data_IF_649537538875
#
_entry.id   IF_649537538875
#
_cell.length_a   1.000
_cell.length_b   1.000
_cell.length_c   1.000
_cell.angle_alpha   90.00
_cell.angle_beta   90.00
_cell.angle_gamma   90.00
#
_symmetry.space_group_name_H-M   'P 1'
#
loop_
_entity.id
_entity.type
_entity.pdbx_description
1 polymer ?
#
# COMPACT_ATOMS: atom_id res chain seq x y z
N UNK A 1 -25.10 -3.53 -13.13
CA UNK A 1 -24.01 -2.34 -13.75
C UNK A 1 -22.96 -3.29 -14.96
N UNK A 2 -23.02 -2.58 -15.89
CA UNK A 2 -21.57 -2.57 -17.07
C UNK A 2 -20.40 -2.27 -16.84
N UNK A 3 -19.29 -3.62 -16.02
CA UNK A 3 -18.12 -2.68 -15.71
C UNK A 3 -17.56 -2.35 -17.50
N UNK A 4 -16.68 -1.34 -17.10
CA UNK A 4 -15.57 -0.90 -18.69
C UNK A 4 -14.81 -1.68 -18.20
N UNK A 5 -14.69 -2.72 -19.32
CA UNK A 5 -13.58 -3.30 -19.83
C UNK A 5 -12.23 -3.18 -20.31
N UNK A 6 -10.81 -2.32 -19.46
CA UNK A 6 -9.51 -1.86 -20.57
C UNK A 6 -9.03 -3.25 -21.06
N UNK A 7 -8.91 -2.80 -21.99
CA UNK A 7 -7.56 -4.21 -22.62
C UNK A 7 -6.47 -3.77 -22.05
N UNK A 8 -5.90 -4.97 -21.23
CA UNK A 8 -4.93 -5.09 -20.53
C UNK A 8 -3.40 -4.38 -21.36
N UNK A 9 -3.42 -5.12 -22.42
CA UNK A 9 -2.19 -4.94 -23.25
C UNK A 9 -1.77 -3.22 -23.56
N UNK A 10 -3.19 -2.32 -23.66
CA UNK A 10 -3.16 -0.82 -23.82
C UNK A 10 -2.59 -0.48 -22.06
N UNK A 11 -3.02 -1.58 -21.24
CA UNK A 11 -2.61 -0.78 -20.08
C UNK A 11 -1.09 -1.14 -19.49
N UNK A 12 -0.50 -1.81 -19.95
CA UNK A 12 0.71 -2.48 -20.22
C UNK A 12 1.61 -1.60 -20.56
N UNK A 13 0.88 -1.02 -22.10
CA UNK A 13 1.89 -0.20 -23.07
C UNK A 13 2.06 1.51 -22.61
N UNK A 14 0.75 1.70 -21.67
CA UNK A 14 0.52 2.95 -21.41
C UNK A 14 1.45 3.34 -19.90
N UNK A 15 1.68 2.11 -19.21
CA UNK A 15 2.50 1.87 -18.09
C UNK A 15 4.14 1.30 -18.31
N UNK A 16 4.73 1.57 -19.06
CA UNK A 16 5.89 0.77 -19.65
C UNK A 16 6.99 1.84 -18.77
N UNK A 17 6.36 2.59 -18.42
CA UNK A 17 7.71 3.23 -18.19
C UNK A 17 7.47 3.65 -16.51
N UNK A 18 6.18 3.14 -15.41
CA UNK A 18 6.19 2.54 -14.24
C UNK A 18 6.46 1.79 -13.54
N UNK A 19 7.06 2.33 -12.25
CA UNK A 19 7.86 0.90 -11.53
C UNK A 19 6.99 1.07 -10.33
N UNK A 20 6.11 0.04 -10.15
CA UNK A 20 5.56 -0.44 -8.82
C UNK A 20 6.72 -1.07 -7.52
N UNK A 21 6.31 -0.65 -6.10
CA UNK A 21 6.92 -1.41 -5.36
C UNK A 21 5.70 -1.33 -4.27
N UNK A 22 5.27 -2.56 -3.98
CA UNK A 22 4.27 -2.83 -3.10
C UNK A 22 4.94 -4.02 -2.09
N UNK A 23 4.44 -4.04 -1.12
CA UNK A 23 5.29 -5.29 0.31
C UNK A 23 4.25 -4.75 2.10
N UNK A 24 5.21 -4.91 2.51
CA UNK A 24 4.90 -5.36 3.80
C UNK A 24 5.45 -3.68 4.39
N UNK A 25 4.54 -3.17 5.79
CA UNK A 25 5.09 -1.96 6.25
C UNK A 25 6.49 -2.23 7.15
N UNK A 26 7.23 -1.18 7.23
CA UNK A 26 8.71 -0.78 7.35
C UNK A 26 9.42 -1.74 6.33
N UNK A 27 9.32 -2.19 5.36
CA UNK A 27 10.33 -2.91 4.33
C UNK A 27 10.70 -1.76 3.85
N UNK A 28 10.75 -0.35 3.97
CA UNK A 28 11.06 1.02 3.15
C UNK A 28 11.18 1.09 2.05
N UNK A 29 9.61 0.98 1.41
CA UNK A 29 8.62 1.13 -0.01
C UNK A 29 9.19 2.48 -0.04
N UNK A 30 8.74 4.05 0.48
CA UNK A 30 8.48 4.94 0.27
C UNK A 30 9.80 5.21 0.60
N UNK A 31 10.95 5.23 0.98
CA UNK A 31 12.42 5.84 0.84
C UNK A 31 13.23 5.58 -0.16
N UNK A 32 12.63 4.08 -1.10
CA UNK A 32 13.07 3.95 -2.45
C UNK A 32 12.27 4.24 -3.61
N UNK A 33 11.10 4.39 -3.22
CA UNK A 33 10.51 4.98 -4.45
C UNK A 33 10.99 6.55 -4.41
N UNK A 34 10.98 7.00 -3.42
CA UNK A 34 11.81 8.54 -3.82
C UNK A 34 13.03 8.58 -4.20
N UNK A 35 14.10 7.52 -3.21
CA UNK A 35 15.52 7.56 -3.62
C UNK A 35 15.46 7.60 -4.95
N UNK A 36 14.76 6.36 -6.29
CA UNK A 36 14.55 6.07 -7.18
C UNK A 36 14.02 7.43 -8.50
N UNK A 37 13.04 8.09 -8.06
CA UNK A 37 12.44 9.28 -8.45
C UNK A 37 13.58 10.35 -8.61
N UNK A 38 13.71 10.48 -7.36
CA UNK A 38 14.90 11.79 -7.25
C UNK A 38 16.09 11.72 -8.33
N UNK A 39 17.01 10.30 -8.66
CA UNK A 39 17.75 9.58 -8.83
C UNK A 39 17.80 9.73 -10.55
N UNK A 40 16.45 9.34 -10.84
CA UNK A 40 16.25 8.99 -12.35
C UNK A 40 15.32 10.47 -12.98
N UNK A 41 15.31 11.46 -12.43
CA UNK A 41 14.21 12.62 -13.08
C UNK A 41 12.73 11.95 -13.09
N UNK A 42 12.01 11.58 -12.31
CA UNK A 42 11.01 10.62 -12.16
C UNK A 42 10.23 11.31 -11.26
N UNK A 43 8.72 10.69 -11.57
CA UNK A 43 8.01 11.51 -10.61
C UNK A 43 7.43 10.39 -9.08
N UNK A 44 7.74 10.91 -8.46
CA UNK A 44 7.66 10.33 -6.79
C UNK A 44 5.89 10.18 -6.29
N UNK A 45 5.60 8.75 -6.57
CA UNK A 45 3.85 8.28 -6.39
C UNK A 45 3.99 7.57 -5.07
N UNK A 46 4.22 8.42 -3.87
CA UNK A 46 3.52 7.79 -2.21
C UNK A 46 2.70 7.05 -2.25
N UNK A 47 2.07 6.26 -0.85
CA UNK A 47 0.86 5.26 -1.07
C UNK A 47 -0.25 5.83 -1.21
N UNK A 48 -0.35 7.24 -0.76
CA UNK A 48 -1.93 7.58 -1.33
C UNK A 48 -1.75 8.63 -1.96
N UNK A 49 -1.41 8.19 -3.08
CA UNK A 49 -1.10 9.29 -4.44
C UNK A 49 -2.54 9.49 -5.58
N UNK A 50 -3.29 8.70 -4.88
CA UNK A 50 -5.01 8.56 -5.38
C UNK A 50 -5.91 9.48 -4.18
N UNK A 51 -4.91 9.87 -3.50
CA UNK A 51 -5.42 11.04 -2.88
C UNK A 51 -6.35 12.07 -3.57
N UNK A 52 -5.51 12.65 -4.55
CA UNK A 52 -5.73 13.74 -5.70
C UNK A 52 -7.63 13.56 -6.17
N UNK A 53 -8.13 11.85 -6.34
CA UNK A 53 -9.40 12.22 -6.45
C UNK A 53 -10.25 11.67 -5.26
N UNK A 54 -10.02 11.28 -4.45
CA UNK A 54 -10.72 11.19 -3.32
C UNK A 54 -12.06 12.53 -3.09
N UNK A 55 -12.49 13.51 -3.82
CA UNK A 55 -13.20 14.14 -3.92
C UNK A 55 -14.35 13.03 -4.56
N UNK A 56 -13.99 11.96 -5.64
CA UNK A 56 -15.00 11.16 -6.31
C UNK A 56 -15.36 9.95 -5.62
N UNK A 57 -15.06 9.68 -4.33
CA UNK A 57 -15.27 8.71 -3.68
C UNK A 57 -17.16 9.08 -3.25
N UNK A 58 -17.65 7.99 -3.71
CA UNK A 58 -19.27 7.87 -3.27
C UNK A 58 -19.29 6.55 -2.41
N UNK A 59 -20.01 6.50 -0.75
CA UNK A 59 -19.71 5.92 -0.01
C UNK A 59 -20.80 4.83 -0.42
N UNK A 60 -21.76 4.94 -1.37
CA UNK A 60 -22.29 3.93 -1.76
C UNK A 60 -21.72 3.34 -3.12
N UNK A 61 -20.67 3.68 -3.24
CA UNK A 61 -19.90 2.89 -4.47
C UNK A 61 -18.57 2.11 -3.86
N UNK A 62 -17.95 2.72 -3.34
CA UNK A 62 -16.70 2.74 -2.84
C UNK A 62 -17.12 2.77 -0.98
N UNK A 63 -17.37 1.37 -0.54
CA UNK A 63 -18.24 2.39 1.37
C UNK A 63 -16.88 1.76 2.13
N UNK A 64 -15.36 1.36 1.86
CA UNK A 64 -14.65 1.04 2.36
C UNK A 64 -13.83 2.29 2.83
N UNK A 65 -13.83 2.93 1.28
CA UNK A 65 -12.51 4.35 1.17
C UNK A 65 -13.41 4.89 1.87
N UNK A 66 -14.95 5.02 1.68
CA UNK A 66 -16.13 6.24 1.87
C UNK A 66 -16.36 5.57 3.38
N UNK A 67 -15.79 4.55 4.26
CA UNK A 67 -15.92 4.58 5.32
C UNK A 67 -16.09 5.60 6.55
N UNK A 68 -14.94 6.47 6.42
CA UNK A 68 -14.71 7.77 7.66
C UNK A 68 -15.67 8.73 7.35
N UNK A 69 -16.67 8.59 6.35
CA UNK A 69 -17.74 9.50 5.86
C UNK A 69 -18.88 9.14 6.68
N UNK A 70 -19.00 7.88 6.79
CA UNK A 70 -20.64 7.41 7.48
C UNK A 70 -20.21 6.70 8.74
N UNK A 71 -19.51 6.85 9.42
CA UNK A 71 -18.75 5.82 10.60
C UNK A 71 -19.24 7.10 11.56
N UNK A 72 -19.92 6.11 12.70
CA UNK A 72 -20.78 7.11 13.81
C UNK A 72 -19.39 7.69 14.64
N UNK A 73 -18.76 7.00 14.92
CA UNK A 73 -17.59 7.55 15.82
C UNK A 73 -15.91 6.47 15.42
N UNK A 74 -14.99 6.79 16.24
CA UNK A 74 -13.89 6.26 16.07
C UNK A 74 -13.80 5.13 16.97
N UNK A 75 -14.92 5.34 18.32
CA UNK A 75 -14.71 4.19 18.88
C UNK A 75 -14.88 2.58 18.34
N UNK A 76 -16.60 3.31 17.15
CA UNK A 76 -16.66 2.36 16.18
C UNK A 76 -15.60 1.72 15.05
N UNK A 77 -14.94 2.37 14.66
CA UNK A 77 -13.54 1.71 14.20
C UNK A 77 -12.65 1.04 14.73
N UNK A 78 -12.21 1.39 16.43
CA UNK A 78 -10.92 0.97 16.75
C UNK A 78 -11.93 -0.64 17.14
N UNK A 79 -13.26 -0.52 17.68
CA UNK A 79 -13.89 -1.42 18.10
C UNK A 79 -13.94 -2.68 17.17
N UNK A 80 -13.51 -2.57 15.59
CA UNK A 80 -13.55 -3.32 14.85
C UNK A 80 -13.34 -5.03 15.51
N UNK A 81 -13.66 -6.34 15.14
CA UNK A 81 -13.15 -7.33 14.87
C UNK A 81 -11.67 -7.30 14.22
N UNK A 82 -10.53 -8.11 14.40
CA UNK A 82 -9.50 -8.34 13.53
C UNK A 82 -9.99 -8.70 12.13
N UNK A 83 -10.71 -9.64 11.89
CA UNK A 83 -11.70 -10.19 11.03
C UNK A 83 -12.49 -9.05 10.36
N UNK A 84 -13.48 -8.35 11.02
CA UNK A 84 -13.71 -7.21 10.26
C UNK A 84 -12.45 -6.24 9.68
N UNK A 85 -11.59 -5.80 10.52
CA UNK A 85 -10.88 -4.32 9.71
C UNK A 85 -9.80 -5.65 9.07
N UNK A 86 -9.67 -6.38 8.81
CA UNK A 86 -8.90 -7.34 7.77
C UNK A 86 -9.67 -7.40 6.40
N UNK A 87 -10.74 -7.31 6.43
CA UNK A 87 -12.17 -7.40 5.29
C UNK A 87 -12.14 -6.05 4.81
N UNK A 88 -12.35 -4.75 5.52
CA UNK A 88 -12.34 -3.68 5.28
C UNK A 88 -11.26 -3.04 4.51
N UNK A 89 -9.86 -3.28 5.21
CA UNK A 89 -8.33 -3.34 4.48
C UNK A 89 -8.58 -3.62 3.07
N UNK A 90 -8.38 -5.13 2.84
CA UNK A 90 -8.67 -5.58 1.82
C UNK A 90 -9.91 -4.65 0.41
N UNK A 91 -11.14 -4.43 1.27
CA UNK A 91 -11.64 -3.83 0.33
C UNK A 91 -11.27 -2.03 -0.03
N UNK A 92 -10.77 -1.65 1.16
CA UNK A 92 -10.27 -0.41 0.84
C UNK A 92 -9.12 -0.78 -0.40
N UNK A 93 -8.03 -1.39 0.03
CA UNK A 93 -7.00 -1.66 -1.57
C UNK A 93 -7.74 -1.72 -2.73
N UNK A 94 -8.76 -2.68 -2.86
CA UNK A 94 -9.60 -3.31 -4.34
C UNK A 94 -10.20 -2.10 -4.99
N UNK A 95 -10.89 -0.62 -3.63
CA UNK A 95 -11.49 0.21 -4.20
C UNK A 95 -10.27 1.24 -4.93
N UNK A 96 -9.19 1.38 -3.73
CA UNK A 96 -8.23 2.26 -4.32
C UNK A 96 -7.49 2.19 -5.32
N UNK A 97 -7.31 0.59 -5.95
CA UNK A 97 -6.84 0.44 -6.99
C UNK A 97 -7.22 1.31 -8.26
N UNK A 98 -8.40 1.45 -8.03
CA UNK A 98 -9.19 2.25 -9.37
C UNK A 98 -8.43 3.38 -9.13
N UNK A 99 -8.84 3.98 -8.47
CA UNK A 99 -8.50 5.38 -8.42
C UNK A 99 -6.82 5.29 -8.68
N UNK A 100 -6.69 4.62 -8.28
CA UNK A 100 -4.84 5.00 -8.15
C UNK A 100 -4.62 4.57 -10.16
N UNK A 101 -4.96 3.20 -10.72
CA UNK A 101 -4.92 3.27 -12.11
C UNK A 101 -5.50 4.56 -12.94
N UNK A 102 -6.42 5.25 -12.39
CA UNK A 102 -6.86 6.30 -13.01
C UNK A 102 -5.97 7.45 -13.17
N UNK A 103 -5.43 7.33 -11.83
CA UNK A 103 -4.26 8.53 -11.72
C UNK A 103 -2.78 8.12 -12.35
N UNK A 104 -2.68 7.32 -12.55
CA UNK A 104 -1.77 6.52 -13.16
C UNK A 104 -1.93 6.83 -14.53
N UNK A 105 -2.79 6.69 -15.28
CA UNK A 105 -3.02 7.55 -16.59
C UNK A 105 -2.84 8.67 -16.62
N UNK A 106 -3.21 9.61 -15.69
CA UNK A 106 -3.38 10.83 -15.68
C UNK A 106 -1.78 11.69 -15.62
N UNK A 107 -1.18 10.66 -14.75
CA UNK A 107 0.42 11.13 -14.84
C UNK A 107 1.29 10.66 -15.57
N UNK A 108 0.77 9.50 -16.75
CA UNK A 108 1.57 8.98 -17.48
C UNK A 108 2.26 10.04 -18.83
N UNK A 109 1.37 10.99 -18.91
CA UNK A 109 1.37 11.87 -19.58
C UNK A 109 2.76 12.88 -19.73
N UNK A 110 3.04 12.70 -20.67
CA UNK A 110 4.97 13.25 -20.79
C UNK A 110 6.55 11.99 -20.48
N UNK A 111 5.83 11.07 -20.33
CA UNK A 111 6.61 10.10 -20.71
C UNK A 111 7.61 9.95 -19.77
N UNK A 112 7.45 10.37 -18.20
CA UNK A 112 8.43 10.98 -17.61
C UNK A 112 8.16 9.38 -17.01
N UNK A 113 9.29 8.57 -16.27
CA UNK A 113 9.43 7.42 -15.47
C UNK A 113 8.25 7.74 -13.74
N UNK A 114 7.63 7.18 -13.31
CA UNK A 114 6.77 7.19 -12.56
C UNK A 114 7.15 5.77 -11.04
N UNK A 115 7.56 6.02 -10.07
CA UNK A 115 7.71 4.89 -9.00
C UNK A 115 6.84 5.24 -8.46
N UNK A 116 6.20 4.31 -8.07
CA UNK A 116 5.60 4.18 -6.97
C UNK A 116 5.42 3.20 -6.10
N UNK A 117 4.58 3.25 -4.83
CA UNK A 117 4.18 2.65 -3.55
C UNK A 117 2.96 2.46 -3.80
N UNK A 118 2.50 1.29 -3.93
CA UNK A 118 1.38 0.91 -3.89
C UNK A 118 0.42 -0.67 -3.66
N UNK A 119 -0.88 -0.48 -2.91
CA UNK A 119 -1.58 -1.37 -2.73
C UNK A 119 -2.09 -2.04 -3.80
N UNK A 120 -1.99 -2.04 -5.30
CA UNK A 120 -2.88 -2.60 -6.25
C UNK A 120 -1.98 -3.72 -6.05
N UNK A 121 -3.22 -5.09 -6.54
CA UNK A 121 -3.15 -6.56 -6.29
C UNK A 121 -2.28 -7.38 -7.30
N UNK A 122 -1.67 -8.38 -7.07
CA UNK A 122 -0.97 -9.20 -7.94
C UNK A 122 -1.67 -9.50 -9.02
N UNK A 123 -2.83 -9.64 -9.03
CA UNK A 123 -3.43 -10.10 -10.30
C UNK A 123 -3.65 -9.12 -10.91
N UNK A 124 -3.92 -7.93 -10.49
CA UNK A 124 -4.20 -6.68 -11.69
C UNK A 124 -3.06 -6.22 -11.86
N UNK A 125 -1.53 -6.07 -11.01
CA UNK A 125 -0.22 -5.42 -11.29
C UNK A 125 -0.04 -7.10 -12.77
N UNK A 126 -0.18 -8.08 -13.09
CA UNK A 126 0.24 -8.95 -13.90
C UNK A 126 -0.25 -8.46 -15.53
N UNK A 127 -1.67 -8.04 -15.20
CA UNK A 127 -2.34 -7.64 -16.40
C UNK A 127 -1.67 -6.33 -16.83
N UNK A 128 -1.42 -5.24 -15.81
CA UNK A 128 -0.90 -3.65 -16.51
C UNK A 128 0.77 -3.87 -16.27
N UNK A 129 1.01 -4.92 -16.11
CA UNK A 129 2.73 -4.44 -15.87
C UNK A 129 3.33 -5.38 -16.05
N UNK A 130 4.48 -5.91 -15.90
CA UNK A 130 5.29 -7.23 -15.94
C UNK A 130 6.39 -7.41 -15.02
N UNK A 131 6.97 -8.19 -15.03
CA UNK A 131 8.57 -8.61 -14.04
C UNK A 131 9.32 -7.77 -13.37
N UNK A 132 9.67 -6.90 -14.38
CA UNK A 132 10.67 -6.35 -14.07
C UNK A 132 10.47 -4.59 -13.59
N UNK A 133 9.19 -4.79 -13.67
CA UNK A 133 8.53 -3.59 -13.28
C UNK A 133 8.10 -3.40 -11.90
N UNK A 134 7.83 -4.62 -11.32
CA UNK A 134 7.28 -4.90 -10.20
C UNK A 134 8.02 -5.18 -8.87
N UNK A 135 8.88 -4.50 -7.61
CA UNK A 135 8.96 -5.07 -6.52
C UNK A 135 8.59 -5.49 -5.78
N UNK A 136 8.52 -6.91 -4.88
CA UNK A 136 8.08 -6.75 -3.27
C UNK A 136 9.00 -6.66 -2.17
N UNK A 137 8.82 -5.56 -1.42
CA UNK A 137 9.59 -5.45 -0.35
C UNK A 137 9.09 -5.78 0.57
N UNK A 138 9.80 -6.71 1.62
CA UNK A 138 9.19 -7.25 2.77
C UNK A 138 10.08 -6.81 3.90
N UNK A 139 9.21 -6.74 5.25
CA UNK A 139 9.93 -6.87 6.38
C UNK A 139 9.11 -7.85 7.01
N UNK A 140 9.70 -8.49 8.45
CA UNK A 140 9.39 -9.27 9.66
C UNK A 140 8.11 -8.75 9.92
N UNK A 141 7.19 -9.38 10.11
CA UNK A 141 6.10 -8.93 10.16
C UNK A 141 5.66 -8.68 11.77
N UNK A 142 6.89 -9.59 12.40
CA UNK A 142 6.50 -9.00 14.16
C UNK A 142 7.22 -7.23 14.29
N UNK A 143 8.09 -6.88 13.46
CA UNK A 143 8.84 -5.78 12.93
C UNK A 143 6.85 -4.52 13.25
N UNK A 144 6.17 -5.01 12.10
CA UNK A 144 5.45 -4.30 12.21
C UNK A 144 4.14 -4.26 13.20
N UNK A 145 4.37 -5.22 13.53
CA UNK A 145 3.32 -5.27 15.08
C UNK A 145 3.76 -4.42 16.32
N UNK A 146 5.12 -4.71 16.61
CA UNK A 146 5.44 -4.40 17.46
C UNK A 146 6.17 -2.61 17.77
N UNK A 147 5.96 -2.27 16.17
CA UNK A 147 6.79 -0.87 16.44
C UNK A 147 5.59 -0.07 15.68
N UNK A 148 4.25 -0.32 15.51
CA UNK A 148 3.13 0.21 14.68
C UNK A 148 3.03 1.81 15.30
N UNK A 149 3.12 1.84 16.64
CA UNK A 149 2.92 3.41 17.46
C UNK A 149 3.74 4.09 17.77
N UNK A 150 5.48 3.63 17.12
CA UNK A 150 6.72 4.06 17.34
C UNK A 150 6.88 5.20 16.39
N UNK A 151 6.09 5.16 15.65
CA UNK A 151 6.66 5.85 14.28
C UNK A 151 5.76 8.03 14.78
N UNK A 152 6.49 8.83 14.73
CA UNK A 152 6.09 10.10 14.89
C UNK A 152 4.84 10.47 13.66
N UNK A 153 4.53 9.65 12.85
CA UNK A 153 3.43 9.23 12.09
C UNK A 153 1.70 10.02 12.75
N UNK A 154 1.57 11.17 12.37
CA UNK A 154 0.47 11.83 12.93
C UNK A 154 -0.76 11.20 12.90
N UNK A 155 -0.62 10.39 12.06
CA UNK A 155 -2.79 9.15 12.16
C UNK A 155 -2.15 8.37 13.02
N UNK A 156 -0.85 8.02 13.13
CA UNK A 156 -1.09 6.66 14.02
C UNK A 156 -0.95 7.08 15.86
N UNK A 157 -0.41 8.01 15.77
CA UNK A 157 -0.64 8.79 17.21
C UNK A 157 -1.95 9.25 17.37
N UNK A 158 -2.98 9.98 16.17
CA UNK A 158 -4.30 9.91 16.56
C UNK A 158 -4.71 8.80 16.91
N UNK A 159 -4.42 7.34 16.54
CA UNK A 159 -5.24 6.43 16.25
C UNK A 159 -5.05 6.33 17.87
N UNK A 160 -3.69 6.23 18.45
CA UNK A 160 -3.03 5.72 19.35
C UNK A 160 -4.16 6.43 20.55
N UNK A 161 -4.11 7.88 20.62
CA UNK A 161 -4.94 8.40 21.34
C UNK A 161 -6.60 8.37 21.50
N UNK A 162 -7.28 7.53 20.05
CA UNK A 162 -8.47 7.41 19.84
C UNK A 162 -8.68 6.04 21.13
N UNK A 163 -7.73 4.93 21.32
CA UNK A 163 -7.48 3.62 21.61
C UNK A 163 -7.20 4.00 22.81
N UNK A 164 -6.40 5.22 23.69
CA UNK A 164 -6.41 5.26 25.03
C UNK A 164 -7.93 6.58 25.63
N UNK A 165 -8.38 6.73 24.38
CA UNK A 165 -10.11 7.02 25.12
C UNK A 165 -11.04 6.46 25.29
N UNK A 166 -10.70 4.73 25.14
CA UNK A 166 -11.96 4.14 24.95
C UNK A 166 -12.15 4.10 26.37
N UNK A 167 -13.46 3.31 26.68
CA UNK A 167 -14.33 3.18 27.29
C UNK A 167 -13.36 1.93 29.15
N UNK A 168 -12.60 1.27 28.10
CA UNK A 168 -11.29 0.26 28.41
C UNK A 168 -10.47 0.04 27.32
N UNK A 169 -9.48 1.45 27.42
CA UNK A 169 -8.27 1.50 26.48
C UNK A 169 -7.28 -0.04 26.64
N UNK A 170 -7.44 -0.83 27.70
CA UNK A 170 -6.33 -2.55 28.10
C UNK A 170 -7.07 -2.93 27.02
N UNK A 171 -8.41 -3.04 26.96
CA UNK A 171 -8.89 -4.02 25.68
C UNK A 171 -9.00 -3.72 24.22
N UNK A 172 -9.21 -2.55 24.08
CA UNK A 172 -8.86 -1.56 22.98
C UNK A 172 -7.77 -1.56 22.94
N UNK A 173 -6.81 -1.77 23.39
CA UNK A 173 -5.26 -2.08 22.79
C UNK A 173 -4.95 -3.28 22.55
N UNK A 174 -5.29 -4.34 23.31
CA UNK A 174 -5.27 -6.10 23.06
C UNK A 174 -6.05 -6.07 22.06
N UNK A 175 -7.10 -5.70 21.41
CA UNK A 175 -8.24 -5.85 20.53
C UNK A 175 -7.19 -5.52 19.40
N UNK A 176 -6.96 -4.39 19.61
CA UNK A 176 -6.11 -3.54 18.06
C UNK A 176 -4.71 -4.37 17.64
N UNK A 177 -3.86 -4.94 18.51
CA UNK A 177 -2.93 -5.68 18.36
C UNK A 177 -3.27 -7.04 17.83
N UNK A 178 -4.11 -7.71 18.23
CA UNK A 178 -4.65 -8.34 17.95
C UNK A 178 -5.05 -8.80 16.31
N UNK A 179 -5.48 -6.86 15.72
CA UNK A 179 -5.63 -6.94 14.20
C UNK A 179 -4.60 -6.41 13.76
N UNK A 180 -3.48 -6.23 14.58
CA UNK A 180 -1.99 -5.89 13.68
C UNK A 180 -1.75 -7.23 13.60
N UNK A 181 -1.79 -8.28 14.13
CA UNK A 181 -1.30 -9.86 14.31
C UNK A 181 -2.11 -9.94 12.70
N UNK A 182 -3.52 -9.91 12.71
CA UNK A 182 -4.12 -10.52 11.76
C UNK A 182 -3.39 -9.92 10.18
N UNK A 183 -3.39 -8.40 10.21
CA UNK A 183 -3.16 -8.43 8.86
C UNK A 183 -1.66 -7.62 8.31
N UNK A 184 -1.21 -8.58 9.39
CA UNK A 184 0.44 -9.12 9.13
C UNK A 184 0.85 -10.84 9.22
N UNK A 185 -0.38 -11.43 9.54
CA UNK A 185 0.21 -13.04 9.44
C UNK A 185 0.66 -13.55 8.62
N UNK A 186 1.02 -14.94 8.86
CA UNK A 186 1.83 -15.86 8.18
C UNK A 186 1.41 -15.51 6.53
N UNK A 187 -0.01 -16.09 6.61
CA UNK A 187 -0.87 -16.50 5.22
C UNK A 187 -0.20 -14.79 4.40
N UNK A 188 -0.14 -14.09 4.76
CA UNK A 188 -0.71 -12.56 4.08
C UNK A 188 0.88 -12.49 3.54
N UNK A 189 2.09 -12.70 4.47
CA UNK A 189 3.27 -13.20 4.38
C UNK A 189 3.38 -13.98 2.79
N UNK A 190 3.51 -14.92 3.06
CA UNK A 190 3.60 -15.98 2.36
C UNK A 190 3.38 -15.57 1.15
N UNK A 191 1.64 -15.16 1.03
CA UNK A 191 1.21 -14.41 -0.38
C UNK A 191 1.94 -13.55 -1.00
N UNK A 192 2.62 -12.39 -0.08
CA UNK A 192 3.78 -11.98 -0.99
C UNK A 192 4.58 -11.97 -1.00
N UNK A 193 5.76 -13.43 -0.40
CA UNK A 193 6.87 -13.82 -0.89
C UNK A 193 6.29 -14.88 -2.03
N UNK A 194 5.25 -15.55 -2.72
CA UNK A 194 4.85 -16.08 -3.27
C UNK A 194 4.29 -15.53 -4.51
N UNK A 195 4.45 -14.19 -4.58
CA UNK A 195 3.62 -13.50 -5.67
C UNK A 195 4.34 -13.65 -6.96
N UNK A 196 5.52 -14.03 -7.56
CA UNK A 196 5.86 -14.52 -8.38
C UNK A 196 6.65 -13.10 -9.34
N UNK A 197 6.71 -12.35 -8.46
CA UNK A 197 8.08 -11.19 -8.38
C UNK A 197 8.69 -11.28 -8.26
N UNK A 198 9.91 -10.02 -8.24
CA UNK A 198 10.80 -9.75 -7.74
C UNK A 198 10.83 -9.83 -6.17
N UNK A 199 10.89 -10.59 -5.15
CA UNK A 199 11.56 -10.84 -3.63
C UNK A 199 12.65 -9.66 -3.19
N UNK A 200 12.26 -8.04 -2.35
CA UNK A 200 13.59 -8.01 -1.85
C UNK A 200 13.05 -7.60 -0.49
N UNK A 201 14.03 -8.95 0.45
CA UNK A 201 13.71 -8.59 2.33
C UNK A 201 14.62 -7.62 2.99
N UNK A 202 13.97 -6.88 3.62
CA UNK A 202 14.57 -5.75 4.46
C UNK A 202 16.32 -6.25 5.15
N UNK A 203 16.97 -6.12 5.31
CA UNK A 203 18.22 -6.42 5.73
C UNK A 203 18.72 -4.77 6.19
N UNK A 204 18.97 -5.04 7.14
CA UNK A 204 19.55 -4.03 8.09
C UNK A 204 20.86 -3.49 8.05
N UNK A 205 22.13 -4.92 7.48
CA UNK A 205 22.92 -4.78 7.30
C UNK A 205 23.31 -3.74 5.87
N UNK A 206 22.29 -3.30 4.93
CA UNK A 206 22.17 -3.14 4.03
C UNK A 206 22.09 -1.32 3.85
N UNK A 207 22.93 -0.29 3.41
CA UNK A 207 22.16 0.65 3.18
C UNK A 207 21.35 1.52 2.51
N UNK A 208 20.64 2.24 2.80
CA UNK A 208 19.48 2.64 1.56
C UNK A 208 19.89 2.63 0.23
N UNK A 209 21.41 3.03 -0.10
CA UNK A 209 22.08 2.77 -1.40
C UNK A 209 22.14 1.44 -1.70
N UNK A 210 22.59 1.06 -1.28
CA UNK A 210 23.09 -0.45 -1.69
C UNK A 210 21.54 -1.53 -1.77
N UNK A 211 20.39 -1.10 -0.84
CA UNK A 211 19.14 -1.54 -1.59
C UNK A 211 18.52 -1.11 -2.91
N UNK A 212 18.51 0.42 -3.11
CA UNK A 212 18.61 1.30 -4.55
C UNK A 212 19.44 0.60 -5.52
N UNK A 213 20.51 0.05 -5.41
CA UNK A 213 21.05 -0.34 -6.29
C UNK A 213 20.47 -2.10 -6.70
N UNK A 214 20.01 -2.93 -5.72
CA UNK A 214 19.18 -3.93 -6.17
C UNK A 214 18.30 -3.78 -6.79
N UNK A 215 17.22 -2.78 -6.74
CA UNK A 215 15.95 -2.39 -7.11
C UNK A 215 16.66 -2.16 -8.83
N UNK A 216 17.28 -1.03 -9.20
CA UNK A 216 17.70 -0.11 -10.06
C UNK A 216 18.39 -1.56 -11.31
N UNK A 217 18.76 -2.34 -10.93
CA UNK A 217 19.52 -3.65 -11.18
C UNK A 217 18.27 -4.71 -11.66
N UNK A 218 17.30 -4.91 -11.08
CA UNK A 218 16.33 -5.56 -11.36
C UNK A 218 15.09 -4.83 -12.43
N UNK A 219 15.45 -3.65 -12.10
CA UNK A 219 14.19 -2.18 -13.30
C UNK A 219 14.73 -2.12 -14.55
N UNK A 220 16.19 -2.52 -14.24
CA UNK A 220 17.32 -2.47 -15.92
C UNK A 220 17.27 -0.82 -16.07
N UNK A 221 17.49 -0.32 -14.60
CA UNK A 221 17.87 1.58 -14.60
C UNK A 221 18.92 1.86 -14.43
#
# INVERSE_FOLDING_TARGET
>A
MQTLALATNLLKRLFENVYFIIGTAYAGKSTMVRMLAEKHDGVFCGENYHDALSGLIDPAYQPNLGYFQTMSSWQEFIGRTPEQYAAWIDGTAAEAAQLEIIELIRRTEGGRRLFMDTNISFGTLREISDYRRVAVMLCDPEVSVSRFFDRPDAEKQFLYRQIMQAPDPDAAMANYRAILERINSPERYRALEQSGFFVLRRDDSRTPEQTLAILEKHFGL
#
